data_IF_228095412335
#
_entry.id   IF_228095412335
#
_cell.length_a   1.000
_cell.length_b   1.000
_cell.length_c   1.000
_cell.angle_alpha   90.00
_cell.angle_beta   90.00
_cell.angle_gamma   90.00
#
_symmetry.space_group_name_H-M   'P 1'
#
loop_
_entity.id
_entity.type
_entity.pdbx_description
1 polymer ?
#
# COMPACT_ATOMS: atom_id res chain seq x y z
N UNK A 1 9.69 -2.61 4.77
CA UNK A 1 10.07 -3.86 4.11
C UNK A 1 11.18 -3.18 3.15
N UNK A 2 12.20 -4.13 3.21
CA UNK A 2 13.35 -4.19 2.59
C UNK A 2 13.32 -5.42 1.01
N UNK A 3 13.79 -4.41 0.12
CA UNK A 3 14.10 -4.90 -1.49
C UNK A 3 15.21 -5.00 -1.52
N UNK A 4 15.40 -6.28 -1.97
CA UNK A 4 16.66 -7.09 -2.44
C UNK A 4 16.82 -7.22 -3.74
N UNK A 5 17.44 -5.99 -4.80
CA UNK A 5 17.12 -6.34 -5.97
C UNK A 5 18.02 -7.68 -6.34
N UNK A 6 17.71 -7.82 -7.75
CA UNK A 6 18.33 -9.62 -8.61
C UNK A 6 19.60 -8.40 -9.15
N UNK A 7 20.71 -9.42 -9.59
CA UNK A 7 21.64 -8.48 -10.14
C UNK A 7 20.95 -7.90 -11.85
N UNK A 8 21.84 -6.53 -11.85
CA UNK A 8 21.12 -5.80 -12.91
C UNK A 8 19.86 -5.22 -12.57
N UNK A 9 19.56 -5.54 -11.43
CA UNK A 9 17.95 -4.40 -10.56
C UNK A 9 16.84 -4.09 -11.09
N UNK A 10 16.12 -4.28 -10.82
CA UNK A 10 14.06 -3.92 -11.72
C UNK A 10 14.27 -3.23 -12.57
N UNK A 11 13.46 -3.40 -13.60
CA UNK A 11 13.05 -3.05 -14.51
C UNK A 11 12.77 -1.22 -14.38
N UNK A 12 13.71 -0.25 -14.93
CA UNK A 12 13.22 1.19 -14.22
C UNK A 12 12.44 1.66 -15.31
N UNK A 13 12.54 0.98 -16.49
CA UNK A 13 11.72 1.64 -17.98
C UNK A 13 10.25 0.24 -18.05
N UNK A 14 9.15 0.93 -18.30
CA UNK A 14 7.80 0.42 -19.01
C UNK A 14 8.27 -0.33 -20.47
N UNK A 15 7.26 -1.06 -20.82
CA UNK A 15 7.17 -1.70 -21.94
C UNK A 15 7.24 -0.69 -23.30
N UNK A 16 6.97 0.86 -22.82
CA UNK A 16 7.41 1.96 -24.00
C UNK A 16 7.78 2.85 -23.42
N UNK A 17 9.26 2.18 -22.76
CA UNK A 17 10.84 2.80 -22.56
C UNK A 17 10.33 4.37 -21.05
N UNK A 18 8.98 4.34 -21.01
CA UNK A 18 8.68 5.30 -19.72
C UNK A 18 9.44 5.06 -18.73
N UNK A 19 9.81 5.74 -17.41
CA UNK A 19 10.06 5.61 -15.85
C UNK A 19 8.87 4.99 -15.58
N UNK A 20 8.78 4.08 -14.65
CA UNK A 20 8.09 2.96 -13.74
C UNK A 20 8.28 4.53 -12.28
N UNK A 21 7.24 4.52 -11.92
CA UNK A 21 6.60 5.17 -10.76
C UNK A 21 6.61 4.48 -9.40
N UNK A 22 7.59 4.42 -8.43
CA UNK A 22 7.90 3.45 -7.68
C UNK A 22 6.58 4.36 -6.49
N UNK A 23 5.93 3.37 -5.58
CA UNK A 23 5.38 3.26 -4.05
C UNK A 23 5.96 2.68 -3.01
N UNK A 24 5.74 2.91 -1.73
CA UNK A 24 5.61 2.32 -0.83
C UNK A 24 4.07 2.31 0.09
N UNK A 25 3.33 0.82 0.21
CA UNK A 25 2.48 1.10 1.00
C UNK A 25 2.53 0.24 2.28
N UNK A 26 2.52 0.41 3.42
CA UNK A 26 2.13 -0.68 4.49
C UNK A 26 0.85 -0.81 5.21
N UNK A 27 0.49 -1.93 5.27
CA UNK A 27 -0.86 -2.06 6.00
C UNK A 27 -0.05 -2.91 7.72
N UNK A 28 -0.86 -2.07 8.57
CA UNK A 28 -1.12 -2.84 9.72
C UNK A 28 -2.49 -2.87 10.86
N UNK A 29 -2.63 -3.76 11.52
CA UNK A 29 -3.72 -3.44 12.68
C UNK A 29 -3.24 -3.38 13.49
N UNK A 30 -4.19 -2.86 14.30
CA UNK A 30 -3.90 -1.91 15.72
C UNK A 30 -5.02 -2.59 17.11
N UNK A 31 -4.82 -2.87 18.01
CA UNK A 31 -5.38 -3.48 19.20
C UNK A 31 -5.21 -2.49 20.58
N UNK A 32 -6.28 -1.70 21.10
CA UNK A 32 -6.18 -0.56 21.27
C UNK A 32 -6.95 -0.92 23.01
N UNK A 33 -6.41 -0.17 23.85
CA UNK A 33 -7.05 -0.64 25.50
C UNK A 33 -8.32 0.42 25.41
N UNK A 34 -9.24 0.37 25.46
CA UNK A 34 -10.99 0.99 25.74
C UNK A 34 -10.56 2.56 26.62
N UNK A 35 -9.31 2.64 27.13
CA UNK A 35 -8.98 4.37 28.15
C UNK A 35 -7.69 4.57 27.54
N UNK A 36 -7.55 5.73 27.70
CA UNK A 36 -6.02 6.06 27.63
C UNK A 36 -5.62 6.42 28.95
N UNK A 37 -4.10 5.79 28.61
CA UNK A 37 -3.41 5.73 29.97
C UNK A 37 -3.23 7.52 30.52
N UNK A 38 -3.18 7.44 31.89
CA UNK A 38 -3.56 8.52 32.09
C UNK A 38 -2.09 9.69 32.21
N UNK A 39 -0.61 8.61 32.60
CA UNK A 39 0.74 9.05 32.01
C UNK A 39 1.36 9.43 31.22
N UNK A 40 0.56 8.71 30.17
CA UNK A 40 1.04 8.81 28.60
C UNK A 40 0.11 9.49 27.74
N UNK A 41 -1.20 10.18 28.27
CA UNK A 41 -1.94 10.30 27.34
C UNK A 41 -2.43 9.52 26.37
N UNK A 42 -2.20 8.57 26.24
CA UNK A 42 -2.14 7.39 24.74
C UNK A 42 -2.60 6.48 24.99
N UNK A 43 -3.13 5.50 24.02
CA UNK A 43 -3.29 4.28 23.98
C UNK A 43 -2.53 3.14 23.69
N UNK A 44 -2.48 2.08 25.00
CA UNK A 44 -1.61 1.39 25.14
C UNK A 44 -2.28 -0.19 24.32
N UNK A 45 -1.51 -0.93 24.06
CA UNK A 45 -1.85 -1.81 23.19
C UNK A 45 -2.76 -2.98 24.11
N UNK A 46 -3.89 -3.41 23.61
CA UNK A 46 -4.94 -4.82 24.34
C UNK A 46 -4.54 -5.93 24.23
N UNK A 47 -3.65 -6.90 24.06
CA UNK A 47 -2.66 -8.18 24.25
C UNK A 47 -4.13 -9.08 24.12
N UNK A 48 -5.26 -9.17 25.04
CA UNK A 48 -6.12 -9.57 24.73
C UNK A 48 -7.26 -9.48 23.70
N UNK A 49 -7.37 -8.72 23.50
CA UNK A 49 -7.64 -8.06 21.68
C UNK A 49 -6.97 -8.52 20.83
N UNK A 50 -5.54 -8.41 20.87
CA UNK A 50 -4.46 -8.90 19.59
C UNK A 50 -4.56 -10.43 19.77
N UNK A 51 -4.58 -10.99 20.43
CA UNK A 51 -5.03 -12.93 20.81
C UNK A 51 -6.39 -13.14 20.25
N UNK A 52 -6.76 -13.00 20.04
CA UNK A 52 -7.91 -13.21 19.81
C UNK A 52 -8.44 -12.56 18.24
N UNK A 53 -7.91 -11.99 17.55
CA UNK A 53 -7.65 -11.25 16.51
C UNK A 53 -8.80 -10.05 16.26
N UNK A 54 -8.85 -9.35 16.92
CA UNK A 54 -10.25 -8.71 16.76
C UNK A 54 -9.58 -6.98 17.06
N UNK A 55 -8.94 -6.47 15.48
CA UNK A 55 -8.92 -5.25 16.07
C UNK A 55 -9.08 -3.98 16.00
N UNK A 56 -9.23 -2.86 16.24
CA UNK A 56 -9.74 -1.42 16.76
C UNK A 56 -9.46 -0.90 15.48
N UNK A 57 -8.37 -0.90 14.71
CA UNK A 57 -7.99 0.09 13.88
C UNK A 57 -7.09 -0.59 11.99
N UNK A 58 -7.51 -0.28 10.97
CA UNK A 58 -6.58 -0.57 10.70
C UNK A 58 -6.05 0.65 9.47
N UNK A 59 -4.66 0.45 9.17
CA UNK A 59 -4.01 1.56 8.87
C UNK A 59 -3.08 1.27 7.54
N UNK A 60 -3.24 2.17 6.65
CA UNK A 60 -2.01 2.17 5.84
C UNK A 60 -1.05 3.18 5.88
N UNK A 61 0.11 2.72 6.36
CA UNK A 61 1.24 4.01 6.33
C UNK A 61 1.18 4.33 7.79
N UNK A 62 -0.06 3.94 8.90
CA UNK A 62 0.08 3.66 9.88
C UNK A 62 -0.74 5.32 10.84
N UNK A 63 -1.49 5.45 9.79
CA UNK A 63 -2.12 6.35 10.61
C UNK A 63 -3.76 5.91 9.29
N UNK A 64 -4.28 6.23 10.31
CA UNK A 64 -6.26 6.11 10.34
C UNK A 64 -6.64 6.70 8.74
N UNK A 65 -5.72 8.13 8.72
CA UNK A 65 -6.01 9.11 7.55
C UNK A 65 -4.82 9.19 6.78
N UNK A 66 -3.78 8.49 6.96
CA UNK A 66 -2.72 8.51 5.63
C UNK A 66 -3.37 7.89 4.51
N UNK A 67 -2.62 8.65 3.53
CA UNK A 67 -3.02 8.59 2.00
C UNK A 67 -4.12 9.34 1.57
N UNK A 68 -4.91 9.73 2.69
CA UNK A 68 -6.20 10.38 2.60
C UNK A 68 -6.48 11.62 2.88
N UNK A 69 -5.28 12.52 3.74
CA UNK A 69 -5.48 13.29 3.93
C UNK A 69 -4.34 14.38 3.75
N UNK A 70 -4.50 15.92 3.54
CA UNK A 70 -3.67 16.59 2.75
C UNK A 70 -2.49 17.33 3.87
N UNK A 71 -2.82 17.37 5.57
CA UNK A 71 -2.21 17.82 6.19
C UNK A 71 -0.99 16.47 6.77
N UNK A 72 -1.54 15.15 6.79
CA UNK A 72 -0.43 14.04 7.04
C UNK A 72 0.47 13.92 5.60
N UNK A 73 1.60 13.48 6.26
CA UNK A 73 3.19 13.36 4.87
C UNK A 73 2.74 12.87 3.87
N UNK A 74 3.51 13.73 2.95
CA UNK A 74 3.43 13.26 1.61
C UNK A 74 3.72 14.88 0.91
N UNK A 75 4.01 14.48 -0.63
CA UNK A 75 4.25 16.58 -1.54
C UNK A 75 2.87 17.12 -1.44
N UNK A 76 2.55 18.30 -1.35
CA UNK A 76 1.61 19.21 -1.65
C UNK A 76 1.06 18.89 -3.13
N UNK A 77 -0.26 18.28 -3.49
CA UNK A 77 -0.31 17.74 -4.91
C UNK A 77 -0.30 19.41 -5.40
N UNK A 78 0.13 18.77 -6.84
CA UNK A 78 -0.10 20.31 -7.96
C UNK A 78 -1.05 20.79 -7.95
N UNK A 79 -1.69 22.18 -7.61
CA UNK A 79 -2.74 22.75 -8.82
C UNK A 79 -3.34 22.13 -9.79
N UNK A 80 -4.58 21.50 -9.96
CA UNK A 80 -5.64 20.76 -10.16
C UNK A 80 -5.75 19.00 -10.30
N UNK A 81 -4.98 18.61 -9.21
CA UNK A 81 -4.96 17.06 -9.10
C UNK A 81 -6.34 16.81 -8.41
N UNK A 82 -6.44 16.01 -9.11
CA UNK A 82 -8.07 15.43 -8.64
C UNK A 82 -8.13 14.84 -6.79
N UNK A 83 -7.28 14.73 -6.11
CA UNK A 83 -7.41 14.23 -4.91
C UNK A 83 -8.00 15.44 -4.10
N UNK A 84 -9.51 15.01 -3.78
CA UNK A 84 -10.63 15.62 -3.07
C UNK A 84 -9.87 16.24 -1.47
N UNK A 85 -9.16 15.40 -0.98
CA UNK A 85 -8.48 15.38 0.63
C UNK A 85 -7.73 15.46 1.21
N UNK A 86 -6.67 14.57 0.12
CA UNK A 86 -5.30 14.38 0.47
C UNK A 86 -3.97 14.38 -0.04
N UNK A 87 -2.87 13.83 0.10
CA UNK A 87 -1.49 13.74 -0.53
C UNK A 87 -1.20 13.13 -1.08
N UNK A 88 -1.78 11.42 -1.02
CA UNK A 88 -2.00 10.75 -2.08
C UNK A 88 -0.83 9.82 -2.80
N UNK A 89 -1.25 8.67 -3.33
CA UNK A 89 0.13 8.58 -4.06
C UNK A 89 -0.21 9.17 -5.42
N UNK A 90 0.56 10.29 -6.05
CA UNK A 90 0.41 10.65 -7.55
C UNK A 90 1.06 10.36 -8.19
N UNK A 91 0.16 10.11 -9.76
CA UNK A 91 0.92 9.70 -10.86
C UNK A 91 0.06 10.21 -11.64
N UNK A 92 0.62 10.47 -13.15
CA UNK A 92 -0.08 10.98 -14.41
C UNK A 92 -0.72 9.89 -14.85
N UNK A 93 -1.83 10.47 -15.99
CA UNK A 93 -2.28 9.45 -17.00
C UNK A 93 -1.22 8.49 -17.94
N UNK A 94 -1.47 7.11 -18.26
CA UNK A 94 -0.64 6.58 -18.92
C UNK A 94 0.73 5.86 -18.37
N UNK A 95 1.37 6.84 -16.95
CA UNK A 95 1.76 5.73 -16.21
C UNK A 95 2.24 4.52 -15.88
N UNK A 96 3.05 3.86 -15.40
CA UNK A 96 3.65 2.51 -14.89
C UNK A 96 3.82 2.97 -13.83
N UNK A 97 2.71 2.09 -12.82
CA UNK A 97 2.74 2.36 -11.57
C UNK A 97 3.38 0.92 -10.81
N UNK A 98 4.75 0.84 -10.13
CA UNK A 98 4.71 -0.32 -8.96
C UNK A 98 4.62 0.31 -8.00
N UNK A 99 4.29 -0.65 -7.40
CA UNK A 99 3.81 -0.64 -5.71
C UNK A 99 4.27 -1.72 -4.93
N UNK A 100 5.34 -1.60 -4.03
CA UNK A 100 5.62 -1.77 -3.25
C UNK A 100 4.81 -2.13 -1.53
N UNK A 101 4.24 -3.21 -1.91
CA UNK A 101 3.03 -3.29 -0.80
C UNK A 101 3.78 -4.54 0.57
N UNK A 102 3.56 -4.11 1.59
CA UNK A 102 3.78 -4.62 2.74
C UNK A 102 2.64 -5.06 3.52
N UNK A 103 2.24 -5.81 4.44
CA UNK A 103 1.48 -6.11 5.07
C UNK A 103 2.03 -6.68 6.14
N UNK A 104 2.18 -5.53 7.37
CA UNK A 104 3.13 -5.82 8.39
C UNK A 104 2.00 -6.90 9.55
N UNK A 105 1.06 -6.56 9.60
CA UNK A 105 -0.30 -7.30 10.41
C UNK A 105 -0.10 -6.62 11.77
N UNK A 106 0.16 -7.60 13.23
CA UNK A 106 0.47 -8.77 12.70
C UNK A 106 -0.09 -9.78 12.56
N UNK A 107 -1.77 -10.31 12.75
CA UNK A 107 -2.47 -11.03 12.48
C UNK A 107 -3.17 -11.47 11.00
N UNK A 108 -3.89 -9.99 10.77
CA UNK A 108 -4.90 -10.18 9.68
C UNK A 108 -4.25 -9.79 8.60
N UNK A 109 -4.30 -10.80 7.22
CA UNK A 109 -3.66 -10.89 6.06
C UNK A 109 -4.71 -9.54 5.35
N UNK A 110 -4.36 -8.92 4.26
CA UNK A 110 -4.91 -8.12 2.96
C UNK A 110 -5.33 -8.62 2.33
N UNK A 111 -6.69 -8.19 1.92
CA UNK A 111 -7.07 -8.27 0.74
C UNK A 111 -6.85 -7.50 -0.58
N UNK A 112 -5.99 -7.20 -0.88
CA UNK A 112 -5.26 -5.76 -1.48
C UNK A 112 -6.07 -5.59 -2.73
N UNK A 113 -6.78 -4.46 -3.12
CA UNK A 113 -7.62 -4.36 -4.09
C UNK A 113 -7.36 -2.90 -4.17
N UNK A 114 -7.45 -2.42 -5.36
CA UNK A 114 -7.42 -0.91 -5.89
C UNK A 114 -8.83 -0.89 -6.93
N UNK A 115 -9.35 0.03 -6.23
CA UNK A 115 -10.69 0.18 -7.19
C UNK A 115 -10.51 0.66 -8.09
N UNK A 116 -11.08 -0.07 -9.42
CA UNK A 116 -11.24 0.89 -10.90
C UNK A 116 -9.68 0.36 -11.77
N UNK A 117 -9.05 -0.35 -10.92
CA UNK A 117 -7.56 -1.02 -10.85
C UNK A 117 -7.87 -2.50 -11.12
N UNK A 118 -6.51 -2.37 -12.34
CA UNK A 118 -5.95 -4.59 -12.09
C UNK A 118 -4.78 -4.31 -12.48
N UNK A 119 -4.45 -4.94 -11.75
CA UNK A 119 -2.50 -5.54 -11.66
C UNK A 119 -2.05 -6.03 -12.91
N UNK A 120 -1.41 -5.53 -14.06
CA UNK A 120 -0.65 -6.13 -15.01
C UNK A 120 0.23 -7.73 -14.47
N UNK A 121 0.68 -7.04 -13.62
CA UNK A 121 2.02 -8.39 -12.43
C UNK A 121 1.63 -8.01 -11.54
N UNK A 122 1.95 -9.25 -10.92
CA UNK A 122 1.70 -9.64 -9.37
C UNK A 122 3.15 -10.49 -9.21
N UNK A 123 3.55 -9.94 -8.07
CA UNK A 123 4.93 -10.71 -7.35
C UNK A 123 5.41 -10.67 -6.09
N UNK A 124 4.38 -12.03 -5.34
CA UNK A 124 4.29 -12.86 -4.39
C UNK A 124 5.51 -13.40 -3.58
N UNK A 125 6.44 -12.79 -4.52
CA UNK A 125 7.88 -13.54 -3.52
C UNK A 125 9.23 -13.29 -4.70
N UNK A 126 9.57 -14.19 -5.47
CA UNK A 126 10.97 -14.35 -6.51
C UNK A 126 10.74 -13.44 -7.20
N UNK A 127 10.94 -12.19 -7.92
CA UNK A 127 11.39 -11.62 -8.77
C UNK A 127 11.89 -12.03 -9.79
N UNK A 128 11.75 -13.67 -10.86
CA UNK A 128 12.08 -14.27 -12.05
C UNK A 128 10.63 -13.62 -12.87
N UNK A 129 10.82 -13.40 -14.24
CA UNK A 129 9.95 -12.91 -15.00
C UNK A 129 9.08 -13.71 -15.27
N UNK A 130 9.26 -15.35 -14.92
CA UNK A 130 8.18 -16.34 -15.27
C UNK A 130 6.96 -16.49 -14.45
N UNK A 131 6.87 -15.85 -12.79
CA UNK A 131 5.77 -16.22 -11.92
C UNK A 131 5.31 -14.66 -11.77
N UNK A 132 5.20 -13.82 -12.31
CA UNK A 132 4.07 -13.09 -12.38
C UNK A 132 2.86 -13.32 -12.77
N UNK A 133 1.65 -13.44 -11.84
CA UNK A 133 0.58 -13.61 -11.92
C UNK A 133 -0.07 -12.14 -12.88
N UNK A 134 -0.96 -12.08 -13.78
CA UNK A 134 -1.51 -11.14 -14.25
C UNK A 134 -2.86 -11.01 -14.88
N UNK A 135 -3.72 -9.67 -14.59
CA UNK A 135 -4.53 -9.23 -14.83
C UNK A 135 -5.43 -9.61 -13.85
N UNK A 136 -5.34 -9.64 -11.85
CA UNK A 136 -5.08 -9.84 -11.05
C UNK A 136 -6.09 -8.99 -10.65
N UNK A 137 -7.52 -9.10 -10.01
CA UNK A 137 -7.94 -7.63 -9.31
C UNK A 137 -7.63 -7.67 -7.98
N UNK A 138 -7.62 -8.62 -7.11
CA UNK A 138 -7.05 -8.91 -6.24
C UNK A 138 -6.20 -9.86 -5.71
N UNK A 139 -5.70 -9.19 -4.33
CA UNK A 139 -4.63 -10.22 -4.28
C UNK A 139 -4.53 -10.61 -2.22
N UNK A 140 -4.63 -11.71 -2.01
CA UNK A 140 -4.19 -11.96 -0.39
C UNK A 140 -2.68 -11.93 -0.28
N UNK A 141 -2.41 -10.94 1.23
CA UNK A 141 -1.17 -11.21 1.16
C UNK A 141 -1.19 -11.36 2.85
N UNK A 142 -0.47 -12.33 2.85
CA UNK A 142 -0.63 -12.76 4.20
C UNK A 142 0.65 -11.58 5.30
N UNK A 143 0.20 -12.09 6.96
CA UNK A 143 0.79 -10.56 7.82
C UNK A 143 2.30 -11.73 7.65
N UNK A 144 3.27 -10.33 8.43
CA UNK A 144 4.78 -10.71 7.64
C UNK A 144 5.25 -10.73 6.41
N UNK A 145 4.26 -10.67 5.17
CA UNK A 145 4.50 -10.67 4.15
C UNK A 145 4.53 -9.79 2.89
N UNK A 146 4.95 -9.35 1.75
CA UNK A 146 5.11 -8.52 0.86
C UNK A 146 4.65 -8.88 -0.83
N UNK A 147 3.97 -8.03 -1.25
CA UNK A 147 4.04 -8.43 -2.84
C UNK A 147 4.57 -7.10 -3.74
N UNK A 148 4.94 -6.93 -4.80
CA UNK A 148 4.98 -5.88 -5.54
C UNK A 148 3.66 -6.17 -6.29
N UNK A 149 2.76 -4.67 -6.80
CA UNK A 149 2.14 -5.31 -7.92
C UNK A 149 2.25 -3.97 -9.25
N UNK A 150 2.29 -4.37 -10.44
CA UNK A 150 2.44 -2.98 -10.94
C UNK A 150 1.06 -3.05 -12.14
N UNK A 151 0.45 -1.76 -12.41
CA UNK A 151 -0.58 -1.08 -13.17
C UNK A 151 -0.12 0.27 -14.33
N UNK A 152 -1.41 0.12 -14.97
CA UNK A 152 -1.18 1.34 -15.72
C UNK A 152 -2.46 2.58 -15.58
N UNK A 153 -2.01 3.59 -15.39
CA UNK A 153 -3.15 4.59 -14.73
C UNK A 153 -3.88 5.16 -16.06
N UNK A 154 -4.59 4.26 -16.49
CA UNK A 154 -4.96 4.54 -18.25
C UNK A 154 -6.26 5.93 -17.94
N UNK A 155 -6.72 6.25 -17.20
CA UNK A 155 -8.17 7.36 -16.78
C UNK A 155 -7.36 8.34 -15.52
N UNK A 156 -7.55 9.63 -15.78
CA UNK A 156 -7.65 10.41 -14.57
C UNK A 156 -8.90 10.21 -13.62
N UNK A 157 -8.28 9.98 -12.28
CA UNK A 157 -9.32 10.13 -11.69
C UNK A 157 -8.25 9.52 -10.04
N UNK A 158 -9.58 9.56 -8.59
CA UNK A 158 -9.33 9.20 -7.76
C UNK A 158 -9.54 7.55 -7.81
N UNK A 159 -8.21 6.91 -7.64
CA UNK A 159 -8.89 5.28 -6.76
C UNK A 159 -8.29 4.95 -5.65
N UNK A 160 -9.30 4.17 -4.71
CA UNK A 160 -9.36 4.40 -3.63
C UNK A 160 -8.06 2.49 -3.32
N UNK A 161 -6.81 2.62 -2.90
CA UNK A 161 -6.48 1.48 -1.86
C UNK A 161 -7.46 0.82 -0.95
#
# INVERSE_FOLDING_TARGET
>A
LILVEPVGGLPVLDANKKPIKEFYVGQGEWYLTADLDSEFGAYNVDFAKAALEHPDYFTFNGHVNALTDRGLFGPTPPAGSLVPSGKGLLTKQDDTVRLLFVNGGPNVGSNFHIIGQIFERVYTGLIKNVNADRSEETIYIAPGSAAIVELVTMVPGTYLL
#
